data_IF_433043570722
#
_entry.id   IF_433043570722
#
_cell.length_a   1.000
_cell.length_b   1.000
_cell.length_c   1.000
_cell.angle_alpha   90.00
_cell.angle_beta   90.00
_cell.angle_gamma   90.00
#
_symmetry.space_group_name_H-M   'P 1'
#
loop_
_entity.id
_entity.type
_entity.pdbx_description
1 polymer ?
#
# COMPACT_ATOMS: atom_id res chain seq x y z
N UNK A 1 6.45 8.71 -5.40
CA UNK A 1 8.12 8.59 -5.95
C UNK A 1 7.61 9.06 -7.50
N UNK A 2 7.32 8.06 -7.79
CA UNK A 2 6.37 8.29 -8.99
C UNK A 2 5.56 9.52 -9.37
N UNK A 3 4.98 10.08 -8.61
CA UNK A 3 5.00 11.75 -9.10
C UNK A 3 5.95 12.74 -9.17
N UNK A 4 6.70 12.18 -8.36
CA UNK A 4 8.07 13.38 -8.92
C UNK A 4 8.54 12.99 -10.24
N UNK A 5 8.46 11.47 -10.61
CA UNK A 5 9.41 10.94 -11.82
C UNK A 5 7.94 11.37 -12.84
N UNK A 6 7.02 11.40 -12.89
CA UNK A 6 5.77 12.39 -13.97
C UNK A 6 6.10 13.36 -13.85
N UNK A 7 6.44 14.50 -13.15
CA UNK A 7 6.20 15.71 -13.13
C UNK A 7 7.23 16.83 -13.92
N UNK A 8 8.66 15.12 -13.60
CA UNK A 8 9.84 15.73 -14.76
C UNK A 8 9.78 14.83 -15.94
N UNK A 9 8.54 14.63 -16.33
CA UNK A 9 8.74 14.45 -18.16
C UNK A 9 7.53 15.01 -18.80
N UNK A 10 7.18 15.56 -18.16
CA UNK A 10 5.03 15.84 -19.13
C UNK A 10 5.69 16.93 -20.57
N UNK A 11 4.41 16.96 -21.24
CA UNK A 11 4.71 17.23 -22.56
C UNK A 11 5.00 18.28 -22.86
N UNK A 12 6.34 18.64 -24.03
CA UNK A 12 7.04 19.13 -24.34
C UNK A 12 7.31 21.05 -23.92
N UNK A 13 8.26 21.78 -23.73
CA UNK A 13 8.81 21.32 -22.75
C UNK A 13 8.02 22.00 -21.69
N UNK A 14 8.31 21.27 -20.70
CA UNK A 14 7.31 22.10 -19.30
C UNK A 14 8.44 23.52 -18.82
N UNK A 15 7.58 24.15 -18.65
CA UNK A 15 8.14 25.60 -18.23
C UNK A 15 8.94 25.43 -16.89
N UNK A 16 9.32 24.67 -16.02
CA UNK A 16 9.56 24.70 -14.96
C UNK A 16 10.28 22.60 -15.05
N UNK A 17 11.54 22.69 -14.14
CA UNK A 17 12.18 21.17 -14.02
C UNK A 17 10.90 20.04 -13.33
N UNK A 18 9.84 20.79 -12.90
CA UNK A 18 8.80 20.19 -11.73
C UNK A 18 7.46 20.72 -12.49
N UNK A 19 6.73 20.01 -13.22
CA UNK A 19 5.43 20.68 -13.92
C UNK A 19 4.44 19.48 -13.46
N UNK A 20 3.21 20.12 -12.41
CA UNK A 20 1.86 19.27 -12.04
C UNK A 20 1.20 19.45 -13.34
N UNK A 21 0.92 18.00 -13.20
CA UNK A 21 -0.10 17.43 -14.48
C UNK A 21 -1.44 17.09 -13.88
N UNK A 22 -2.25 18.05 -14.18
CA UNK A 22 -3.86 18.26 -13.55
C UNK A 22 -4.23 16.79 -13.92
N UNK A 23 -4.61 16.20 -14.89
CA UNK A 23 -5.26 14.67 -15.20
C UNK A 23 -4.50 13.59 -14.89
N UNK A 24 -3.10 13.52 -14.19
CA UNK A 24 -2.58 12.21 -13.67
C UNK A 24 -3.16 12.67 -12.36
N UNK A 25 -2.53 14.08 -11.63
CA UNK A 25 -2.91 14.00 -10.09
C UNK A 25 -4.36 14.25 -9.72
N UNK A 26 -5.03 14.44 -10.46
CA UNK A 26 -7.21 13.79 -10.42
C UNK A 26 -7.14 12.41 -10.29
N UNK A 27 -6.51 11.34 -10.71
CA UNK A 27 -6.40 10.14 -11.01
C UNK A 27 -5.62 9.47 -9.18
N UNK A 28 -4.58 9.90 -9.64
CA UNK A 28 -4.00 9.63 -8.10
C UNK A 28 -4.73 10.39 -6.86
N UNK A 29 -5.04 11.30 -6.78
CA UNK A 29 -5.54 11.57 -5.46
C UNK A 29 -7.29 11.27 -5.18
N UNK A 30 -7.94 10.77 -6.56
CA UNK A 30 -9.42 10.30 -6.32
C UNK A 30 -9.22 8.17 -5.72
N UNK A 31 -7.75 8.20 -6.26
CA UNK A 31 -7.63 6.76 -5.91
C UNK A 31 -6.80 6.99 -4.42
N UNK A 32 -6.42 8.03 -3.86
CA UNK A 32 -6.40 7.97 -2.12
C UNK A 32 -7.00 7.52 -1.42
N UNK A 33 -8.36 7.46 -1.95
CA UNK A 33 -9.88 7.25 -1.06
C UNK A 33 -10.13 6.00 -0.89
N UNK A 34 -9.21 5.17 -1.94
CA UNK A 34 -9.26 3.59 -1.22
C UNK A 34 -8.08 3.38 -0.13
N UNK A 35 -7.66 4.30 0.43
CA UNK A 35 -6.70 3.97 1.58
C UNK A 35 -7.19 4.05 2.84
N UNK A 36 -8.63 5.13 2.91
CA UNK A 36 -9.25 5.18 4.03
C UNK A 36 -9.70 3.47 4.95
N UNK A 37 -10.47 2.78 4.15
CA UNK A 37 -10.89 1.75 4.31
C UNK A 37 -10.12 0.83 5.33
N UNK A 38 -8.73 0.82 4.03
CA UNK A 38 -7.60 -0.18 4.07
C UNK A 38 -6.51 0.00 5.56
N UNK A 39 -6.40 1.67 5.97
CA UNK A 39 -6.23 2.15 7.33
C UNK A 39 -6.86 2.00 8.36
N UNK A 40 -8.08 2.09 8.27
CA UNK A 40 -8.55 1.60 9.50
C UNK A 40 -8.44 -0.02 9.73
N UNK A 41 -8.89 -0.98 8.74
CA UNK A 41 -8.11 -1.90 8.71
C UNK A 41 -6.98 -2.30 8.96
N UNK A 42 -5.71 -1.88 8.59
CA UNK A 42 -4.57 -2.16 9.36
C UNK A 42 -4.48 -1.47 10.82
N UNK A 43 -5.41 -0.31 11.28
CA UNK A 43 -5.38 0.18 12.49
C UNK A 43 -5.85 -1.03 13.59
N UNK A 44 -7.26 -1.92 12.86
CA UNK A 44 -7.52 -3.14 13.09
C UNK A 44 -6.72 -4.55 13.77
N UNK A 45 -5.67 -4.46 12.80
CA UNK A 45 -4.60 -5.26 12.51
C UNK A 45 -4.15 -5.62 13.84
N UNK A 46 -3.22 -4.45 13.96
CA UNK A 46 -2.14 -4.01 15.12
C UNK A 46 -3.16 -4.01 16.05
N UNK A 47 -4.16 -3.49 16.53
CA UNK A 47 -4.97 -3.60 17.66
C UNK A 47 -5.15 -4.36 18.28
N UNK A 48 -5.58 -5.61 17.22
CA UNK A 48 -6.16 -7.32 17.47
C UNK A 48 -4.58 -7.99 17.99
N UNK A 49 -3.54 -7.87 17.31
CA UNK A 49 -1.85 -8.42 17.58
C UNK A 49 -1.60 -8.15 18.46
N UNK A 50 -1.71 -6.97 18.88
CA UNK A 50 -0.65 -6.45 20.10
C UNK A 50 -1.79 -6.63 21.41
N UNK A 51 -3.02 -6.76 21.57
CA UNK A 51 -4.08 -7.14 22.37
C UNK A 51 -3.35 -8.60 22.67
N UNK A 52 -3.37 -9.34 21.31
CA UNK A 52 -3.36 -10.78 21.45
C UNK A 52 -2.12 -10.83 22.12
N UNK A 53 -0.93 -10.28 22.26
CA UNK A 53 0.45 -10.38 22.35
C UNK A 53 0.82 -10.52 24.12
N UNK A 54 0.07 -10.06 24.96
CA UNK A 54 -0.17 -9.46 26.41
C UNK A 54 -0.84 -10.94 27.38
N UNK A 55 -1.50 -11.47 26.77
CA UNK A 55 -2.54 -12.68 27.61
C UNK A 55 -2.15 -14.00 27.35
N UNK A 56 -1.24 -14.09 26.21
CA UNK A 56 -0.96 -15.40 25.79
C UNK A 56 -0.03 -15.73 26.76
N UNK A 57 0.79 -15.03 26.76
CA UNK A 57 2.89 -15.10 28.13
C UNK A 57 2.11 -15.80 29.50
N UNK A 58 1.33 -14.70 30.13
CA UNK A 58 0.94 -14.89 31.56
C UNK A 58 0.18 -16.77 31.73
N UNK A 59 -0.57 -17.10 30.23
CA UNK A 59 -1.19 -18.51 30.46
C UNK A 59 -0.81 -19.52 30.00
N UNK A 60 0.78 -19.21 29.22
CA UNK A 60 1.42 -20.45 28.66
C UNK A 60 2.56 -20.69 29.11
N UNK A 61 2.57 -22.33 29.68
CA UNK A 61 3.95 -23.03 30.04
C UNK A 61 4.97 -22.71 28.74
N UNK A 62 6.47 -22.63 29.15
CA UNK A 62 7.35 -23.07 28.13
C UNK A 62 7.51 -24.02 27.27
N UNK A 63 6.46 -24.74 27.37
CA UNK A 63 6.64 -25.62 26.99
C UNK A 63 5.50 -26.47 25.56
N UNK A 64 4.81 -24.77 25.49
CA UNK A 64 3.71 -24.78 24.29
C UNK A 64 4.27 -23.50 23.23
N UNK A 65 5.24 -22.93 22.79
CA UNK A 65 5.62 -22.10 22.51
C UNK A 65 5.65 -22.26 20.68
N UNK A 66 4.77 -23.53 20.17
CA UNK A 66 4.96 -23.84 18.79
C UNK A 66 3.14 -23.38 18.41
N UNK A 67 2.85 -23.59 19.44
CA UNK A 67 0.80 -22.99 19.75
C UNK A 67 0.72 -21.81 19.32
N UNK A 68 1.30 -21.21 20.04
CA UNK A 68 1.88 -19.65 19.99
C UNK A 68 1.95 -18.93 18.82
N UNK A 69 3.04 -19.44 18.04
CA UNK A 69 3.49 -19.52 16.79
C UNK A 69 2.58 -19.37 15.79
N UNK A 70 1.94 -20.58 15.84
CA UNK A 70 0.92 -21.09 15.06
C UNK A 70 -0.68 -20.31 15.06
N UNK A 71 -0.67 -20.01 16.44
CA UNK A 71 -1.95 -18.83 16.76
C UNK A 71 -1.56 -17.99 15.85
N UNK A 72 -0.79 -17.18 16.32
CA UNK A 72 -0.49 -15.71 15.70
C UNK A 72 0.01 -15.86 13.61
N UNK A 73 0.42 -17.00 13.29
CA UNK A 73 0.31 -17.11 11.85
C UNK A 73 -0.88 -16.74 11.36
N UNK A 74 -2.01 -17.88 11.90
CA UNK A 74 -3.17 -17.82 11.55
C UNK A 74 -3.99 -16.65 11.64
N UNK A 75 -3.73 -15.32 12.59
CA UNK A 75 -3.86 -14.40 12.58
C UNK A 75 -3.32 -13.67 11.39
N UNK A 76 -2.22 -13.86 11.74
CA UNK A 76 -1.37 -13.47 10.18
C UNK A 76 -2.13 -13.00 9.19
N UNK A 77 -2.50 -14.48 8.60
CA UNK A 77 -2.99 -14.80 7.66
C UNK A 77 -4.73 -14.46 7.34
N UNK A 78 -5.52 -14.65 8.70
CA UNK A 78 -6.79 -13.67 8.29
C UNK A 78 -6.86 -11.98 8.43
N UNK A 79 -5.81 -11.85 8.81
CA UNK A 79 -5.77 -10.66 8.65
C UNK A 79 -5.37 -9.67 7.68
N UNK A 80 -4.59 -10.48 6.39
CA UNK A 80 -4.22 -10.19 5.20
C UNK A 80 -5.33 -10.74 4.30
N UNK A 81 -5.32 -11.22 4.22
CA UNK A 81 -7.27 -11.64 3.90
C UNK A 81 -8.22 -10.46 4.02
N UNK A 82 -8.55 -10.20 5.26
CA UNK A 82 -9.31 -9.09 5.83
C UNK A 82 -9.01 -8.04 4.93
N UNK A 83 -7.59 -7.39 4.80
CA UNK A 83 -7.07 -6.35 4.29
C UNK A 83 -7.06 -6.02 2.69
N UNK A 84 -6.77 -7.88 1.93
CA UNK A 84 -7.13 -8.09 0.78
C UNK A 84 -8.79 -7.32 0.39
N UNK A 85 -9.94 -8.11 0.93
CA UNK A 85 -11.01 -7.95 1.29
C UNK A 85 -11.89 -6.21 0.94
N UNK A 86 -11.32 -6.09 2.06
CA UNK A 86 -11.78 -4.68 2.60
C UNK A 86 -10.89 -3.55 1.54
N UNK A 87 -9.39 -3.77 0.96
CA UNK A 87 -9.32 -2.95 0.29
C UNK A 87 -9.50 -3.40 -1.14
N UNK A 88 -10.18 -4.51 -1.60
CA UNK A 88 -10.89 -4.50 -2.82
C UNK A 88 -12.25 -4.07 -3.07
N UNK A 89 -13.14 -3.91 -1.72
CA UNK A 89 -14.35 -2.92 -1.21
C UNK A 89 -14.09 -1.89 -1.51
N UNK A 90 -13.03 -1.21 -0.73
CA UNK A 90 -12.97 0.76 -1.11
C UNK A 90 -12.35 0.52 -1.95
N UNK A 91 -11.65 -0.14 -3.08
CA UNK A 91 -11.22 0.06 -4.54
C UNK A 91 -13.03 0.41 -5.40
N UNK A 92 -13.82 -0.71 -5.38
CA UNK A 92 -14.92 -0.84 -6.29
C UNK A 92 -15.72 -0.05 -5.31
N UNK A 93 -15.88 0.51 -4.29
CA UNK A 93 -16.76 1.64 -3.35
C UNK A 93 -16.16 2.72 -3.71
N UNK A 94 -15.10 3.33 -4.24
CA UNK A 94 -14.78 4.58 -4.81
C UNK A 94 -15.10 4.97 -5.88
N UNK A 95 -14.88 3.92 -6.63
CA UNK A 95 -15.25 3.88 -7.96
C UNK A 95 -16.42 4.16 -8.45
N UNK A 96 -17.66 3.08 -7.93
CA UNK A 96 -18.80 4.02 -7.91
C UNK A 96 -19.10 5.49 -7.17
N UNK A 97 -18.57 5.74 -5.82
CA UNK A 97 -18.97 6.38 -5.55
C UNK A 97 -18.46 7.45 -6.37
N UNK A 98 -17.47 7.78 -7.25
CA UNK A 98 -16.84 8.37 -8.09
C UNK A 98 -17.85 8.50 -9.51
N UNK A 99 -18.17 7.48 -10.00
CA UNK A 99 -19.23 7.73 -10.87
C UNK A 99 -20.50 8.08 -10.69
N UNK A 100 -20.81 7.80 -9.07
CA UNK A 100 -22.27 8.63 -8.62
C UNK A 100 -21.75 9.77 -8.99
N UNK A 101 -20.60 10.99 -8.88
CA UNK A 101 -20.31 12.35 -8.77
C UNK A 101 -20.80 12.60 -10.22
N UNK A 102 -20.85 11.75 -11.51
CA UNK A 102 -21.04 12.16 -13.10
C UNK A 102 -21.90 12.89 -12.94
N UNK A 103 -23.05 13.16 -11.95
CA UNK A 103 -24.31 13.79 -12.22
C UNK A 103 -23.82 15.50 -12.02
N UNK A 104 -22.93 15.61 -11.29
CA UNK A 104 -22.41 17.20 -11.23
C UNK A 104 -21.34 17.11 -12.02
N UNK A 105 -21.23 16.94 -12.89
CA UNK A 105 -20.47 17.09 -14.39
C UNK A 105 -20.02 18.48 -14.98
N UNK A 106 -21.70 19.04 -15.02
CA UNK A 106 -21.83 20.48 -15.56
C UNK A 106 -21.28 21.99 -14.49
N UNK A 107 -21.22 21.01 -13.15
CA UNK A 107 -21.23 22.00 -11.89
C UNK A 107 -20.30 22.37 -11.75
N UNK A 108 -19.09 21.15 -11.79
CA UNK A 108 -18.10 21.00 -10.49
C UNK A 108 -17.00 20.52 -12.04
N UNK A 109 -16.33 21.59 -12.39
CA UNK A 109 -14.75 21.21 -12.95
C UNK A 109 -13.83 20.49 -13.05
N UNK A 110 -13.52 20.13 -11.62
CA UNK A 110 -13.09 18.77 -11.19
C UNK A 110 -13.91 17.49 -11.75
N UNK A 111 -14.87 17.41 -11.21
CA UNK A 111 -15.69 16.47 -11.66
C UNK A 111 -15.62 16.13 -13.56
N UNK A 112 -15.69 17.12 -14.27
CA UNK A 112 -15.91 16.86 -15.27
C UNK A 112 -14.32 16.42 -16.00
N UNK A 113 -13.20 17.50 -15.50
CA UNK A 113 -12.31 16.93 -16.26
C UNK A 113 -11.82 15.27 -15.53
N UNK A 114 -12.45 14.68 -14.50
CA UNK A 114 -11.62 13.14 -14.27
C UNK A 114 -12.70 12.26 -15.69
N UNK A 115 -14.04 12.69 -16.01
CA UNK A 115 -14.81 11.84 -16.73
C UNK A 115 -13.94 12.32 -18.23
N UNK A 116 -13.55 13.47 -18.56
CA UNK A 116 -12.90 13.89 -19.99
C UNK A 116 -11.97 13.28 -20.55
N UNK A 117 -11.06 12.65 -19.51
CA UNK A 117 -9.84 11.96 -19.88
C UNK A 117 -9.89 10.52 -19.40
N UNK A 118 -9.21 9.79 -20.57
CA UNK A 118 -9.15 8.33 -20.37
C UNK A 118 -7.75 8.06 -19.57
N UNK A 119 -6.97 9.11 -19.52
CA UNK A 119 -5.60 9.17 -18.50
C UNK A 119 -6.28 9.34 -16.76
N UNK A 120 -7.02 9.96 -16.83
CA UNK A 120 -7.15 10.11 -15.57
C UNK A 120 -8.21 8.53 -15.00
N UNK A 121 -8.59 7.95 -15.69
CA UNK A 121 -9.52 6.61 -15.02
C UNK A 121 -8.29 6.00 -15.23
N UNK A 122 -7.46 5.32 -16.20
CA UNK A 122 -6.08 4.52 -16.06
C UNK A 122 -5.57 4.70 -15.01
N UNK A 123 -4.86 6.33 -14.88
CA UNK A 123 -3.90 6.51 -13.23
C UNK A 123 -4.82 5.87 -12.15
N UNK A 124 -6.07 6.00 -11.92
CA UNK A 124 -6.72 5.69 -11.50
C UNK A 124 -7.06 4.63 -10.50
N UNK A 125 -6.59 3.61 -11.86
CA UNK A 125 -6.91 1.70 -11.38
C UNK A 125 -5.52 1.42 -11.03
N UNK A 126 -4.47 1.88 -12.05
CA UNK A 126 -3.01 1.60 -11.44
C UNK A 126 -3.07 1.97 -10.03
N UNK A 127 -2.97 3.56 -9.83
CA UNK A 127 -2.88 3.79 -8.61
C UNK A 127 -3.58 3.53 -7.34
N UNK A 128 -4.88 3.07 -7.92
CA UNK A 128 -6.13 2.02 -6.36
C UNK A 128 -5.68 0.80 -6.32
N UNK A 129 -4.98 -0.03 -7.07
CA UNK A 129 -3.84 -1.34 -7.09
C UNK A 129 -3.21 -1.37 -6.21
N UNK A 130 -1.58 -0.26 -6.82
CA UNK A 130 -0.99 -0.19 -6.29
C UNK A 130 -0.81 0.13 -4.49
N UNK A 131 -1.72 1.07 -4.45
CA UNK A 131 -2.25 1.05 -3.14
C UNK A 131 -2.60 0.09 -2.24
N UNK A 132 -3.49 -0.97 -2.97
CA UNK A 132 -3.66 -2.44 -2.19
C UNK A 132 -2.65 -2.77 -1.50
N UNK A 133 -1.56 -3.07 -2.56
CA UNK A 133 -0.35 -3.81 -2.50
C UNK A 133 0.91 -3.01 -1.45
N UNK A 134 0.41 -1.59 -1.66
CA UNK A 134 1.53 -0.94 -0.39
C UNK A 134 0.58 -0.96 0.85
N UNK A 135 -0.52 -1.28 0.87
CA UNK A 135 -1.26 -1.37 2.62
C UNK A 135 -1.01 -3.06 3.14
N UNK A 136 -1.01 -3.86 1.84
CA UNK A 136 0.04 -4.98 2.41
C UNK A 136 0.99 -5.29 3.09
N UNK A 137 2.27 -4.39 2.34
CA UNK A 137 3.62 -3.86 2.69
C UNK A 137 3.64 -3.08 4.23
N UNK A 138 2.87 -2.27 4.28
CA UNK A 138 2.51 -2.00 5.68
C UNK A 138 2.15 -2.47 6.90
N UNK A 139 1.28 -3.29 6.41
CA UNK A 139 0.74 -4.32 7.82
C UNK A 139 1.40 -5.17 7.86
N UNK A 140 2.54 -5.12 7.43
CA UNK A 140 4.23 -6.73 7.73
C UNK A 140 4.78 -5.50 8.30
N UNK A 141 5.03 -4.23 7.98
CA UNK A 141 5.93 -3.20 8.65
C UNK A 141 5.74 -2.72 10.52
N UNK A 142 4.50 -2.80 10.17
CA UNK A 142 3.48 -2.77 11.48
C UNK A 142 3.56 -4.00 12.33
N UNK A 143 3.63 -5.10 11.91
CA UNK A 143 4.08 -6.15 12.60
C UNK A 143 5.45 -5.83 13.15
N UNK A 144 6.35 -5.87 12.39
CA UNK A 144 7.92 -5.70 12.78
C UNK A 144 7.89 -4.69 13.44
N UNK A 145 7.65 -3.80 13.74
CA UNK A 145 7.33 -2.28 14.73
C UNK A 145 6.64 -2.68 15.72
N UNK A 146 6.29 -3.43 16.06
CA UNK A 146 5.46 -3.90 17.60
C UNK A 146 5.95 -4.83 18.46
N UNK A 147 6.95 -5.62 17.83
CA UNK A 147 8.24 -6.25 18.26
C UNK A 147 9.56 -5.77 18.19
N UNK A 148 9.65 -4.39 18.37
CA UNK A 148 10.99 -3.11 17.80
C UNK A 148 11.91 -3.95 16.93
N UNK A 149 11.49 -4.59 15.75
CA UNK A 149 11.96 -5.13 14.44
C UNK A 149 12.18 -4.05 13.23
N UNK A 150 12.57 -3.01 13.40
CA UNK A 150 12.67 -1.56 12.50
C UNK A 150 13.35 -2.36 10.88
N UNK A 151 14.33 -3.32 11.33
CA UNK A 151 15.12 -3.71 9.80
C UNK A 151 14.53 -4.52 9.32
N UNK A 152 13.66 -5.23 8.92
CA UNK A 152 12.75 -5.94 8.48
C UNK A 152 12.32 -4.92 7.54
N UNK A 153 11.36 -4.21 8.16
CA UNK A 153 10.85 -2.74 7.89
C UNK A 153 11.29 -1.80 6.66
N UNK A 154 12.59 -1.80 6.99
CA UNK A 154 13.69 -0.77 6.39
C UNK A 154 14.33 -1.47 5.47
N UNK A 155 14.49 -2.93 5.29
CA UNK A 155 14.98 -3.34 4.07
C UNK A 155 13.77 -3.53 2.84
N UNK A 156 12.39 -3.62 3.47
CA UNK A 156 11.38 -3.80 2.39
C UNK A 156 11.27 -2.70 1.71
N UNK A 157 10.87 -1.31 2.60
CA UNK A 157 10.40 -0.01 2.00
C UNK A 157 11.49 0.49 1.42
N UNK A 158 13.24 0.01 1.11
CA UNK A 158 14.03 0.17 0.21
C UNK A 158 14.14 -0.67 -0.77
N UNK A 159 13.58 -1.79 -0.20
CA UNK A 159 13.59 -3.03 -1.66
C UNK A 159 12.22 -1.93 -2.75
N UNK A 160 11.25 -1.64 -2.27
CA UNK A 160 10.61 -1.11 -3.01
C UNK A 160 10.11 0.29 -3.71
N UNK A 161 11.20 1.09 -2.50
CA UNK A 161 11.54 2.65 -3.65
C UNK A 161 12.35 2.25 -4.59
N UNK A 162 13.59 1.08 -4.09
CA UNK A 162 14.24 1.30 -5.76
C UNK A 162 13.96 0.56 -6.65
N UNK A 163 12.37 -0.58 -6.90
CA UNK A 163 12.08 -0.66 -7.47
C UNK A 163 11.25 0.44 -8.80
N UNK A 164 10.38 0.98 -7.49
CA UNK A 164 9.62 2.52 -8.09
C UNK A 164 10.29 3.53 -8.80
N UNK A 165 11.97 3.74 -8.40
CA UNK A 165 12.43 4.45 -9.06
C UNK A 165 12.73 4.22 -10.37
N UNK A 166 13.27 2.80 -10.36
CA UNK A 166 14.25 2.05 -11.72
C UNK A 166 12.80 2.09 -12.39
N UNK A 167 11.94 1.50 -12.24
CA UNK A 167 10.73 1.16 -13.15
C UNK A 167 10.23 2.40 -13.54
N UNK A 168 9.68 3.12 -12.64
CA UNK A 168 9.34 4.24 -13.18
C UNK A 168 9.79 5.30 -13.94
N UNK A 169 11.47 5.48 -13.77
CA UNK A 169 11.95 6.36 -14.33
C UNK A 169 11.80 5.53 -16.12
N UNK A 170 12.22 4.62 -15.96
CA UNK A 170 12.06 3.63 -17.48
C UNK A 170 10.83 4.07 -18.31
N UNK A 171 10.18 3.35 -17.63
CA UNK A 171 8.34 3.84 -18.06
C UNK A 171 8.52 5.13 -18.57
N UNK A 172 8.86 5.46 -17.83
CA UNK A 172 8.19 7.25 -18.02
C UNK A 172 8.84 8.24 -19.24
N UNK A 173 10.34 7.59 -19.48
CA UNK A 173 11.00 8.36 -19.74
C UNK A 173 10.87 7.61 -21.13
N UNK A 174 10.84 6.40 -21.69
CA UNK A 174 10.31 5.16 -22.79
C UNK A 174 9.19 5.59 -23.62
N UNK A 175 7.92 5.62 -22.71
CA UNK A 175 6.88 5.08 -23.27
C UNK A 175 6.26 6.28 -23.07
N UNK A 176 5.45 7.47 -22.06
CA UNK A 176 4.82 8.41 -21.42
C UNK A 176 4.72 8.44 -19.99
N UNK A 177 4.84 9.80 -19.89
CA UNK A 177 4.54 10.71 -18.27
C UNK A 177 4.27 9.64 -17.32
N UNK A 178 2.31 9.58 -17.73
CA UNK A 178 1.49 8.46 -17.12
C UNK A 178 1.95 7.12 -16.67
N UNK A 179 2.78 6.70 -17.26
CA UNK A 179 3.66 5.39 -17.31
C UNK A 179 4.03 4.96 -15.82
N UNK A 180 4.82 6.47 -14.91
CA UNK A 180 5.16 6.42 -13.89
C UNK A 180 4.48 5.24 -12.51
N UNK A 181 3.34 5.82 -13.45
CA UNK A 181 2.28 4.75 -12.43
C UNK A 181 2.56 3.19 -12.33
N UNK A 182 3.47 2.87 -13.60
CA UNK A 182 3.64 1.26 -13.51
C UNK A 182 4.41 1.44 -12.45
N UNK A 183 5.79 2.29 -12.10
CA UNK A 183 6.63 2.78 -11.16
C UNK A 183 5.62 2.23 -9.92
N UNK A 184 4.91 3.20 -9.51
CA UNK A 184 4.35 2.65 -8.20
C UNK A 184 4.04 1.30 -8.02
N UNK A 185 3.00 0.90 -9.07
CA UNK A 185 2.12 -1.12 -9.35
C UNK A 185 3.76 -1.91 -8.89
N UNK A 186 4.60 -1.74 -9.33
CA UNK A 186 5.74 -2.77 -9.11
C UNK A 186 6.40 -2.33 -8.07
N UNK A 187 6.70 -1.21 -7.67
CA UNK A 187 7.66 -0.88 -6.49
C UNK A 187 6.84 -1.31 -5.08
N UNK A 188 4.71 -0.92 -5.02
CA UNK A 188 4.49 -1.60 -4.39
C UNK A 188 4.12 -2.62 -4.15
N UNK A 189 4.39 -3.66 -5.33
CA UNK A 189 4.58 -5.04 -5.61
C UNK A 189 5.59 -5.74 -4.73
N UNK A 190 6.74 -5.30 -5.29
CA UNK A 190 8.09 -6.04 -4.44
C UNK A 190 7.98 -5.48 -2.93
N UNK A 191 7.89 -4.38 -2.88
CA UNK A 191 7.27 -3.79 -1.11
C UNK A 191 6.78 -4.82 -0.62
N UNK A 192 5.43 -5.54 -1.03
CA UNK A 192 4.67 -6.37 -0.59
C UNK A 192 5.07 -7.71 -0.78
N UNK A 193 5.88 -7.99 -1.67
CA UNK A 193 6.60 -9.50 -1.92
C UNK A 193 7.50 -9.81 -0.87
N UNK A 194 8.80 -8.83 -0.76
CA UNK A 194 9.87 -8.78 0.16
C UNK A 194 9.82 -8.31 1.66
N UNK A 195 8.67 -7.73 1.76
CA UNK A 195 8.26 -7.62 3.18
C UNK A 195 7.04 -9.03 3.49
N UNK A 196 6.61 -9.62 3.05
CA UNK A 196 5.89 -10.95 2.82
C UNK A 196 6.79 -12.33 3.14
N UNK A 197 8.05 -11.91 2.44
CA UNK A 197 8.99 -13.05 3.00
C UNK A 197 9.48 -12.93 4.20
N UNK A 198 9.62 -11.58 4.66
CA UNK A 198 10.19 -11.20 5.65
C UNK A 198 9.71 -11.49 6.78
N UNK A 199 7.64 -11.36 6.74
CA UNK A 199 7.47 -12.01 7.73
C UNK A 199 6.85 -12.92 7.59
N UNK A 200 6.66 -14.26 6.56
CA UNK A 200 6.99 -15.46 7.11
C UNK A 200 8.20 -15.91 7.96
N UNK A 201 9.70 -15.63 8.14
CA UNK A 201 10.17 -15.96 8.96
C UNK A 201 10.27 -15.22 10.17
N UNK A 202 9.73 -14.12 10.39
CA UNK A 202 9.39 -13.16 11.36
C UNK A 202 7.79 -14.37 12.42
N UNK A 203 6.60 -14.20 11.84
CA UNK A 203 5.91 -15.27 12.32
C UNK A 203 5.78 -16.44 12.66
N UNK A 204 7.41 -17.21 11.76
CA UNK A 204 8.06 -18.80 12.53
C UNK A 204 9.12 -18.49 13.73
N UNK A 205 9.06 -17.24 14.06
CA UNK A 205 10.00 -17.01 14.91
C UNK A 205 9.62 -16.01 16.65
N UNK A 206 8.64 -15.66 15.74
CA UNK A 206 7.90 -14.62 16.82
C UNK A 206 7.99 -14.65 18.76
N UNK A 207 7.76 -15.79 18.86
CA UNK A 207 8.44 -16.20 20.23
C UNK A 207 9.85 -15.50 20.67
N UNK A 208 10.72 -15.60 19.78
CA UNK A 208 12.14 -14.93 20.15
C UNK A 208 11.78 -13.48 19.97
N UNK A 209 11.43 -13.15 18.95
CA UNK A 209 11.42 -11.85 19.02
C UNK A 209 10.15 -10.77 19.55
N UNK A 210 9.91 -12.02 20.61
CA UNK A 210 8.59 -11.43 21.74
C UNK A 210 9.39 -11.51 22.27
N UNK A 211 10.31 -12.04 22.98
CA UNK A 211 11.14 -11.91 24.39
C UNK A 211 12.42 -11.11 23.99
N UNK A 212 12.84 -10.70 22.89
CA UNK A 212 13.95 -9.90 22.59
C UNK A 212 13.40 -8.15 22.89
N UNK A 213 12.08 -8.09 22.54
CA UNK A 213 11.70 -6.64 22.74
C UNK A 213 11.23 -6.48 24.38
N UNK A 214 11.27 -7.45 24.65
CA UNK A 214 10.66 -7.05 26.60
C UNK A 214 11.70 -7.84 27.35
#
# INVERSE_FOLDING_TARGET
>A
MDRLLAWTTGDVPPPLILWFNTPYEIGMDWALITLVLSFAMLEYSINVFSRGLKPLQEKIPFLQLEQFNEYFKRLYFRQLFLLVAVGGISIIGTYYAVNSLMVFQDTVPEIKDFFANTLTTRVFWIASISYLFLTIGLLHCLFFLTLDQPVFAMYAVLGGLIVNFTIGFICSRIIAFDYATIGLLAGSIAFAILSGFMARTFFKKLDYFYYSAF
#
